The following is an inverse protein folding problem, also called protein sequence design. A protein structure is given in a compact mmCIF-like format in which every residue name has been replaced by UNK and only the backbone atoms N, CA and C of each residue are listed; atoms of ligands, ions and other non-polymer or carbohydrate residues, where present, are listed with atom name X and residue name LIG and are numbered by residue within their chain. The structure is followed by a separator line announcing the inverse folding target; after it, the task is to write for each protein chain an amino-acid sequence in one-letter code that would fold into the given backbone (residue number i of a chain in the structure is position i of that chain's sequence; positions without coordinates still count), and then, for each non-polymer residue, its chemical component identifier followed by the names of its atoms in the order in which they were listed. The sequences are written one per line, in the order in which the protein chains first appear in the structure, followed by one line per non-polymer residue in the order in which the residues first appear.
data_IF_585580221013
#
_entry.id   IF_585580221013
#
_cell.length_a   1.000
_cell.length_b   1.000
_cell.length_c   1.000
_cell.angle_alpha   90.00
_cell.angle_beta   90.00
_cell.angle_gamma   90.00
#
_symmetry.space_group_name_H-M   'P 1'
#
loop_
_entity.id
_entity.type
_entity.pdbx_description
1 polymer ?
#
# COMPACT_ATOMS: atom_id res chain seq x y z
N UNK A 1 -48.30 33.28 28.63
CA UNK A 1 -46.88 33.28 28.58
C UNK A 1 -45.79 31.80 28.23
N UNK A 2 -45.97 30.72 27.72
CA UNK A 2 -45.43 29.80 27.09
C UNK A 2 -44.72 29.60 25.47
N UNK A 3 -44.80 30.84 24.30
CA UNK A 3 -44.17 30.40 23.30
C UNK A 3 -42.78 31.37 22.57
N UNK A 4 -42.67 32.18 24.03
CA UNK A 4 -41.25 32.89 23.57
C UNK A 4 -40.12 32.45 24.07
N UNK A 5 -40.00 31.27 24.62
CA UNK A 5 -38.54 30.73 24.68
C UNK A 5 -38.41 29.61 23.51
N UNK A 6 -38.74 29.25 22.80
CA UNK A 6 -38.56 28.15 21.82
C UNK A 6 -38.12 28.97 20.11
N UNK A 7 -38.23 30.17 20.23
CA UNK A 7 -37.84 30.91 18.81
C UNK A 7 -36.17 31.74 19.18
N UNK A 8 -36.10 31.90 20.05
CA UNK A 8 -34.25 32.04 20.89
C UNK A 8 -33.41 30.87 20.37
N UNK A 9 -33.73 29.89 20.74
CA UNK A 9 -33.25 28.35 20.79
C UNK A 9 -32.87 27.73 19.81
N UNK A 10 -34.19 28.06 18.97
CA UNK A 10 -33.76 28.29 17.19
C UNK A 10 -32.83 28.95 16.55
N UNK A 11 -33.22 30.39 17.14
CA UNK A 11 -32.44 31.54 16.17
C UNK A 11 -30.60 31.33 16.50
N UNK A 12 -30.39 31.01 17.55
CA UNK A 12 -29.01 30.55 17.75
C UNK A 12 -28.62 29.47 17.25
N UNK A 13 -29.16 28.42 17.40
CA UNK A 13 -28.70 27.20 16.45
C UNK A 13 -28.39 27.62 15.10
N UNK A 14 -29.22 28.05 14.43
CA UNK A 14 -29.27 29.11 12.98
C UNK A 14 -27.90 30.18 12.70
N UNK A 15 -27.71 30.36 13.84
CA UNK A 15 -26.22 31.33 13.99
C UNK A 15 -25.22 30.45 14.46
N UNK A 16 -25.22 29.30 14.64
CA UNK A 16 -24.35 28.23 14.71
C UNK A 16 -23.65 27.91 13.61
N UNK A 17 -24.71 27.53 13.14
CA UNK A 17 -25.16 26.44 11.39
C UNK A 17 -24.34 27.93 10.62
N UNK A 18 -24.25 28.86 10.97
CA UNK A 18 -23.71 29.76 9.71
C UNK A 18 -22.40 30.41 10.48
N UNK A 19 -21.99 30.13 11.29
CA UNK A 19 -20.76 30.41 11.79
C UNK A 19 -19.41 29.27 11.45
N UNK A 20 -20.37 27.66 11.22
CA UNK A 20 -19.68 26.40 11.14
C UNK A 20 -19.35 26.86 9.80
N UNK A 21 -20.30 27.07 8.96
CA UNK A 21 -20.83 26.79 7.82
C UNK A 21 -19.52 27.97 7.02
N UNK A 22 -19.18 29.46 7.76
CA UNK A 22 -18.12 30.53 7.12
C UNK A 22 -16.92 29.86 7.57
N UNK A 23 -16.76 29.35 8.84
CA UNK A 23 -15.80 28.79 9.20
C UNK A 23 -14.78 27.98 8.25
N UNK A 24 -15.91 26.93 7.93
CA UNK A 24 -15.09 25.37 6.79
C UNK A 24 -14.60 26.01 5.46
N UNK A 25 -15.89 26.90 5.30
CA UNK A 25 -15.35 27.81 3.89
C UNK A 25 -14.21 28.70 3.81
N UNK A 26 -13.83 29.19 4.95
CA UNK A 26 -12.22 29.96 5.28
C UNK A 26 -11.30 28.67 5.66
N UNK A 27 -11.28 27.56 6.04
CA UNK A 27 -10.41 26.45 6.16
C UNK A 27 -10.22 25.42 4.18
N UNK A 28 -11.24 25.71 3.55
CA UNK A 28 -11.59 25.07 2.21
C UNK A 28 -10.88 25.84 1.24
N UNK A 29 -10.06 27.58 1.68
CA UNK A 29 -10.55 28.03 0.81
C UNK A 29 -8.41 27.89 0.76
N UNK A 30 -7.76 27.32 -0.16
CA UNK A 30 -6.83 27.35 -0.85
C UNK A 30 -5.62 28.87 -0.78
N UNK A 31 -5.01 29.11 -0.17
CA UNK A 31 -4.46 29.91 -0.46
C UNK A 31 -3.19 30.45 -1.71
N UNK A 32 -3.17 29.08 -2.63
CA UNK A 32 -2.45 29.26 -3.47
C UNK A 32 -3.35 29.52 -4.86
N UNK A 33 -5.19 29.46 -4.73
CA UNK A 33 -5.56 30.26 -5.85
C UNK A 33 -6.03 31.52 -5.89
N UNK A 34 -5.57 32.02 -5.33
CA UNK A 34 -5.62 33.83 -5.43
C UNK A 34 -4.10 34.06 -5.94
N UNK A 35 -2.74 33.76 -5.65
CA UNK A 35 -1.81 34.08 -6.14
C UNK A 35 -1.19 33.82 -7.71
N UNK A 36 -1.71 32.58 -8.22
CA UNK A 36 -2.33 31.97 -9.37
C UNK A 36 -2.36 32.85 -11.06
N UNK A 37 -3.57 33.82 -10.36
CA UNK A 37 -3.71 35.19 -11.16
C UNK A 37 -3.53 36.36 -10.94
N UNK A 38 -1.99 36.64 -10.60
CA UNK A 38 -0.65 37.74 -10.74
C UNK A 38 0.00 37.67 -11.37
N UNK A 39 0.74 36.00 -11.06
CA UNK A 39 2.22 35.56 -11.95
C UNK A 39 2.20 35.82 -13.36
N UNK A 40 1.36 36.28 -13.89
CA UNK A 40 1.37 36.25 -15.47
C UNK A 40 1.80 37.65 -16.42
N UNK A 41 2.44 38.24 -15.52
CA UNK A 41 2.95 39.35 -16.66
C UNK A 41 4.62 38.79 -17.12
N UNK A 42 4.99 39.18 -18.44
CA UNK A 42 6.25 39.08 -18.52
C UNK A 42 7.36 40.06 -18.11
N UNK A 43 8.11 39.59 -17.24
CA UNK A 43 9.28 40.92 -16.74
C UNK A 43 10.31 40.91 -17.63
N UNK A 44 9.46 42.50 -18.49
CA UNK A 44 10.66 42.81 -19.10
C UNK A 44 11.97 43.67 -18.34
N UNK A 45 12.65 43.89 -18.77
CA UNK A 45 13.99 44.09 -18.28
C UNK A 45 14.88 45.77 -17.89
N UNK A 46 14.83 46.19 -16.72
CA UNK A 46 14.89 47.58 -17.06
C UNK A 46 16.10 48.27 -17.84
N UNK A 47 15.69 49.07 -18.82
CA UNK A 47 16.21 49.66 -19.66
C UNK A 47 15.93 51.05 -19.56
N UNK A 48 16.78 52.20 -19.34
CA UNK A 48 16.84 53.41 -19.61
C UNK A 48 15.71 54.45 -20.18
N UNK A 49 15.05 55.03 -19.14
CA UNK A 49 14.28 56.26 -19.44
C UNK A 49 14.78 57.10 -20.48
N UNK A 50 14.32 57.51 -21.63
CA UNK A 50 14.47 58.67 -22.13
C UNK A 50 12.86 59.00 -22.08
N UNK A 51 12.46 60.13 -21.63
CA UNK A 51 11.42 61.36 -21.73
C UNK A 51 11.34 61.86 -23.20
N UNK A 52 9.81 61.76 -23.71
CA UNK A 52 9.05 62.53 -24.21
C UNK A 52 7.79 62.24 -24.05
N UNK A 53 7.19 63.54 -23.71
CA UNK A 53 5.89 63.72 -23.57
C UNK A 53 5.44 64.74 -24.77
N UNK A 54 4.29 65.32 -25.20
CA UNK A 54 2.62 64.90 -24.81
C UNK A 54 1.75 64.31 -25.99
N UNK A 55 0.74 63.64 -25.97
CA UNK A 55 -0.50 64.23 -26.50
C UNK A 55 -1.83 63.91 -26.01
N UNK A 56 -2.85 64.08 -26.13
CA UNK A 56 -4.22 64.21 -25.35
C UNK A 56 -4.74 63.87 -26.78
N UNK A 57 -6.49 63.59 -26.29
CA UNK A 57 -7.52 63.48 -25.33
C UNK A 57 -8.43 62.29 -25.35
N UNK A 58 -9.44 61.93 -24.45
CA UNK A 58 -10.85 61.75 -24.98
C UNK A 58 -11.20 60.45 -24.98
N UNK A 59 -12.13 59.54 -24.85
CA UNK A 59 -13.50 60.07 -23.99
C UNK A 59 -14.10 58.41 -23.96
N UNK A 60 -15.06 58.44 -22.73
CA UNK A 60 -16.12 57.24 -22.83
C UNK A 60 -15.94 56.30 -21.61
N UNK A 61 -16.96 56.07 -21.33
CA UNK A 61 -17.48 54.86 -19.96
C UNK A 61 -18.93 54.69 -20.56
N UNK A 62 -19.30 53.98 -19.56
CA UNK A 62 -19.65 52.03 -20.26
C UNK A 62 -21.32 52.33 -20.53
N UNK A 63 -21.39 50.87 -21.11
CA UNK A 63 -22.68 50.28 -21.66
C UNK A 63 -22.90 49.05 -21.28
N UNK A 64 -23.65 48.89 -20.04
CA UNK A 64 -24.47 47.47 -20.00
C UNK A 64 -25.45 46.93 -20.68
N UNK A 65 -25.64 45.96 -20.86
CA UNK A 65 -26.40 44.91 -21.79
C UNK A 65 -27.04 43.92 -20.47
N UNK A 66 -28.57 43.85 -20.77
CA UNK A 66 -29.19 43.15 -19.77
C UNK A 66 -30.63 43.08 -20.49
N UNK A 67 -30.62 41.74 -20.43
CA UNK A 67 -32.20 40.54 -21.21
C UNK A 67 -32.08 39.93 -22.30
N UNK A 68 -32.71 38.85 -21.96
CA UNK A 68 -33.97 38.21 -21.74
C UNK A 68 -33.94 36.78 -22.26
N UNK A 69 -34.13 35.89 -21.14
CA UNK A 69 -35.48 35.10 -20.77
C UNK A 69 -36.00 34.47 -22.26
N UNK A 70 -36.50 33.30 -22.68
CA UNK A 70 -37.26 32.47 -22.07
C UNK A 70 -37.32 30.87 -22.95
N UNK A 71 -37.35 30.19 -22.44
CA UNK A 71 -38.92 29.32 -22.36
C UNK A 71 -38.35 28.06 -23.01
N UNK A 72 -38.69 26.96 -21.70
CA UNK A 72 -39.94 25.93 -21.36
C UNK A 72 -39.94 24.72 -22.40
N UNK A 73 -40.31 23.51 -22.44
CA UNK A 73 -41.10 23.18 -22.32
C UNK A 73 -41.07 21.56 -21.60
N UNK A 74 -42.31 20.83 -21.19
CA UNK A 74 -42.77 20.13 -20.37
C UNK A 74 -43.43 18.92 -20.70
N UNK A 75 -42.93 17.32 -20.56
CA UNK A 75 -43.94 16.57 -20.56
C UNK A 75 -43.28 15.18 -20.40
N UNK A 76 -44.17 14.66 -19.01
CA UNK A 76 -43.70 13.46 -18.15
C UNK A 76 -43.94 12.08 -19.15
N UNK A 77 -43.45 10.96 -19.02
CA UNK A 77 -44.22 9.77 -19.09
C UNK A 77 -43.51 8.70 -17.71
N UNK A 78 -44.10 7.90 -17.08
CA UNK A 78 -44.30 6.84 -16.14
C UNK A 78 -44.58 5.27 -17.96
N UNK A 79 -43.86 4.72 -17.16
CA UNK A 79 -44.46 2.69 -18.07
C UNK A 79 -43.22 2.20 -17.29
N UNK A 80 -44.67 1.76 -15.70
CA UNK A 80 -43.91 0.22 -15.72
C UNK A 80 -44.31 -1.00 -16.64
N UNK A 81 -42.90 -1.88 -16.26
CA UNK A 81 -43.44 -3.15 -16.76
C UNK A 81 -42.62 -4.26 -16.36
N UNK A 82 -43.73 -4.94 -15.68
CA UNK A 82 -42.65 -6.01 -14.79
C UNK A 82 -42.29 -7.33 -15.67
N UNK A 83 -41.57 -8.55 -15.40
CA UNK A 83 -41.69 -9.75 -15.96
C UNK A 83 -40.28 -10.33 -15.79
N UNK A 84 -40.21 -11.23 -15.03
CA UNK A 84 -38.88 -12.71 -14.89
C UNK A 84 -37.55 -12.55 -14.53
N UNK A 85 -37.24 -13.24 -13.78
CA UNK A 85 -36.53 -13.81 -12.95
C UNK A 85 -36.24 -14.72 -13.73
N UNK A 86 -34.56 -15.07 -14.49
CA UNK A 86 -34.26 -16.60 -14.86
C UNK A 86 -33.35 -17.59 -13.77
N UNK A 87 -34.70 -17.98 -13.08
CA UNK A 87 -34.43 -19.73 -12.82
C UNK A 87 -33.55 -20.05 -13.70
N UNK A 88 -32.11 -20.59 -13.52
CA UNK A 88 -31.25 -21.56 -13.91
C UNK A 88 -31.09 -22.31 -13.08
N UNK A 89 -31.79 -23.10 -13.47
CA UNK A 89 -31.47 -25.01 -13.23
C UNK A 89 -29.98 -25.72 -13.21
N UNK A 90 -29.67 -26.04 -12.37
CA UNK A 90 -28.57 -27.14 -11.88
C UNK A 90 -28.69 -28.18 -13.41
N UNK A 91 -28.29 -27.79 -13.86
CA UNK A 91 -27.74 -29.13 -14.87
C UNK A 91 -26.62 -30.04 -14.45
N UNK A 92 -26.51 -30.66 -13.99
CA UNK A 92 -25.53 -32.14 -13.80
C UNK A 92 -25.69 -32.86 -14.91
N UNK A 93 -24.14 -32.81 -15.70
CA UNK A 93 -23.79 -33.94 -17.06
C UNK A 93 -22.20 -34.39 -16.12
N UNK A 94 -22.57 -35.65 -15.37
CA UNK A 94 -22.74 -36.92 -16.06
C UNK A 94 -21.89 -36.98 -17.31
N UNK A 95 -20.41 -37.53 -17.22
CA UNK A 95 -19.71 -38.10 -18.48
C UNK A 95 -18.93 -39.43 -17.98
N UNK A 96 -19.62 -40.59 -17.87
CA UNK A 96 -19.42 -42.10 -17.46
C UNK A 96 -18.73 -42.34 -19.04
N UNK A 97 -17.61 -42.97 -19.32
CA UNK A 97 -17.45 -43.90 -20.09
C UNK A 97 -16.31 -43.74 -20.37
N UNK A 98 -16.17 -45.29 -20.02
CA UNK A 98 -14.87 -46.34 -20.75
C UNK A 98 -13.21 -46.53 -20.56
N UNK A 99 -12.99 -46.94 -19.91
CA UNK A 99 -12.53 -48.43 -19.99
C UNK A 99 -12.05 -48.70 -21.37
N UNK A 100 -10.70 -49.09 -21.54
CA UNK A 100 -10.38 -50.29 -22.00
C UNK A 100 -8.54 -50.17 -22.38
N UNK A 101 -8.21 -51.21 -22.08
CA UNK A 101 -6.93 -51.97 -22.41
C UNK A 101 -5.38 -51.80 -21.23
N UNK A 102 -4.45 -52.81 -21.88
CA UNK A 102 -3.73 -53.14 -21.12
C UNK A 102 -2.53 -53.56 -21.92
N UNK A 103 -1.47 -53.12 -21.02
CA UNK A 103 0.13 -54.36 -21.59
C UNK A 103 0.94 -53.32 -20.40
N UNK A 104 1.29 -54.34 -19.34
CA UNK A 104 2.17 -55.36 -19.23
C UNK A 104 3.39 -55.32 -20.15
N UNK A 105 4.60 -55.61 -19.21
CA UNK A 105 6.24 -55.76 -19.22
C UNK A 105 6.84 -54.43 -19.14
N UNK A 106 7.88 -54.91 -18.10
CA UNK A 106 8.34 -54.27 -18.23
C UNK A 106 9.89 -54.14 -16.71
N UNK A 107 10.20 -55.20 -15.85
CA UNK A 107 11.35 -54.37 -15.08
C UNK A 107 12.74 -54.04 -15.01
N UNK A 108 12.91 -53.63 -14.51
CA UNK A 108 14.60 -54.03 -13.85
C UNK A 108 15.08 -54.56 -12.69
N UNK A 109 15.28 -55.59 -12.22
CA UNK A 109 16.09 -55.72 -11.32
C UNK A 109 17.04 -54.79 -10.46
N UNK A 110 17.22 -54.25 -8.82
CA UNK A 110 18.36 -53.80 -8.58
C UNK A 110 18.91 -54.84 -7.15
N UNK A 111 19.67 -55.52 -7.23
CA UNK A 111 20.08 -56.33 -6.51
C UNK A 111 20.90 -55.47 -5.98
N UNK A 112 20.86 -55.54 -4.53
CA UNK A 112 21.66 -54.96 -3.47
C UNK A 112 21.75 -55.67 -2.13
N UNK A 113 23.31 -56.31 -2.68
CA UNK A 113 24.28 -57.05 -1.92
C UNK A 113 24.27 -56.95 -0.21
N UNK A 114 23.98 -57.51 0.82
CA UNK A 114 24.20 -57.74 2.25
C UNK A 114 25.82 -58.12 2.04
N UNK A 115 26.68 -57.48 2.39
CA UNK A 115 28.09 -57.60 2.87
C UNK A 115 27.92 -56.80 4.34
N UNK A 116 27.94 -57.75 5.25
CA UNK A 116 28.25 -57.74 6.70
C UNK A 116 30.03 -57.92 6.64
N UNK A 117 30.66 -56.92 7.62
CA UNK A 117 31.95 -57.50 8.06
C UNK A 117 31.94 -56.53 9.26
N UNK A 118 32.37 -57.55 10.03
CA UNK A 118 33.51 -57.15 11.61
C UNK A 118 33.22 -55.91 12.35
N UNK A 119 33.15 -55.98 13.45
CA UNK A 119 33.90 -55.37 14.80
C UNK A 119 34.67 -56.74 15.01
N UNK A 120 35.84 -56.62 16.04
CA UNK A 120 35.79 -55.29 17.11
C UNK A 120 37.35 -54.97 17.17
N UNK A 121 37.94 -54.00 17.93
CA UNK A 121 39.08 -54.48 19.02
C UNK A 121 40.12 -53.12 19.46
N UNK A 122 39.93 -52.10 20.29
CA UNK A 122 41.19 -51.53 20.93
C UNK A 122 41.86 -50.52 20.40
N UNK A 123 41.99 -49.23 21.01
CA UNK A 123 43.19 -48.61 21.74
C UNK A 123 43.01 -47.25 22.63
N UNK A 124 42.57 -47.42 24.27
CA UNK A 124 43.26 -46.44 25.16
C UNK A 124 43.08 -44.76 25.09
N UNK A 125 42.94 -44.38 25.77
CA UNK A 125 42.68 -42.91 25.98
C UNK A 125 43.64 -41.90 26.02
N UNK A 126 43.29 -40.90 25.38
CA UNK A 126 44.45 -39.72 25.36
C UNK A 126 43.77 -38.17 25.65
N UNK A 127 44.19 -37.30 26.60
CA UNK A 127 43.32 -36.14 27.34
C UNK A 127 42.98 -35.15 26.97
N UNK A 128 42.14 -34.27 27.05
CA UNK A 128 41.89 -33.32 26.32
C UNK A 128 42.70 -32.27 26.42
N UNK A 129 42.79 -31.32 25.59
CA UNK A 129 43.89 -29.18 25.80
C UNK A 129 42.17 -28.72 26.23
N UNK A 130 42.21 -27.86 27.03
CA UNK A 130 41.68 -26.91 27.26
C UNK A 130 41.72 -26.11 26.23
N UNK A 131 40.91 -25.58 25.32
CA UNK A 131 40.85 -24.36 24.36
C UNK A 131 39.58 -23.53 24.77
N UNK A 132 39.91 -22.35 25.24
CA UNK A 132 38.79 -21.49 25.68
C UNK A 132 38.60 -20.56 24.76
N UNK A 133 37.90 -19.55 24.25
CA UNK A 133 37.72 -18.89 24.05
C UNK A 133 37.87 -18.67 22.04
N UNK A 134 36.98 -19.19 21.44
CA UNK A 134 37.11 -19.05 19.72
C UNK A 134 35.31 -19.35 19.65
N UNK A 135 34.34 -19.12 20.40
CA UNK A 135 33.11 -18.70 20.11
C UNK A 135 32.27 -17.64 20.14
N UNK A 136 32.85 -16.74 19.89
CA UNK A 136 32.46 -15.53 19.79
C UNK A 136 32.53 -14.18 18.83
N UNK A 137 32.91 -15.06 17.68
CA UNK A 137 33.67 -14.06 16.53
C UNK A 137 32.29 -14.45 15.34
N UNK A 138 31.17 -15.01 15.40
CA UNK A 138 30.47 -15.61 14.26
C UNK A 138 29.08 -15.19 14.18
N UNK A 139 28.95 -14.03 14.90
CA UNK A 139 27.30 -13.41 15.18
C UNK A 139 27.93 -11.71 14.26
N UNK A 140 28.53 -11.48 13.82
CA UNK A 140 29.11 -9.78 13.40
C UNK A 140 28.52 -9.66 12.18
N UNK A 141 28.80 -10.90 10.90
CA UNK A 141 29.41 -10.36 9.39
C UNK A 141 27.55 -10.80 9.08
N UNK A 142 26.60 -11.26 9.51
CA UNK A 142 25.13 -11.28 8.70
C UNK A 142 24.38 -10.45 8.55
N UNK A 143 24.92 -8.67 8.69
CA UNK A 143 24.05 -6.94 8.88
C UNK A 143 24.50 -6.83 7.78
N UNK A 144 26.37 -6.74 7.02
CA UNK A 144 26.59 -6.56 6.18
C UNK A 144 26.42 -6.36 5.08
N UNK A 145 25.43 -7.40 4.46
CA UNK A 145 25.09 -7.46 3.06
C UNK A 145 23.98 -7.43 2.53
N UNK A 146 23.25 -5.99 3.13
CA UNK A 146 22.57 -4.67 3.03
C UNK A 146 22.16 -3.65 2.78
N UNK A 147 23.48 -3.21 2.34
CA UNK A 147 23.79 -1.79 1.69
C UNK A 147 23.33 -1.62 0.60
N UNK A 148 23.76 -2.61 -0.30
CA UNK A 148 23.46 -2.46 -1.82
C UNK A 148 22.25 -2.58 -2.38
N UNK A 149 21.24 -3.85 -1.27
CA UNK A 149 19.99 -3.72 -1.68
C UNK A 149 18.99 -2.69 -2.08
N UNK A 150 18.61 -2.17 -3.38
CA UNK A 150 17.75 -1.58 -3.82
C UNK A 150 16.07 -1.26 -3.26
N UNK A 151 16.32 -2.36 -3.10
CA UNK A 151 14.24 -3.53 -2.11
C UNK A 151 15.16 -3.92 -1.09
N UNK A 152 14.06 -3.72 -0.16
CA UNK A 152 13.48 -4.58 0.70
C UNK A 152 12.63 -5.54 0.36
N UNK A 153 12.70 -7.10 0.94
CA UNK A 153 11.46 -8.20 0.47
C UNK A 153 11.25 -8.76 1.35
N UNK A 154 10.04 -9.05 1.18
CA UNK A 154 8.88 -9.74 2.17
C UNK A 154 7.94 -10.71 1.36
N UNK A 155 7.92 -11.88 1.91
CA UNK A 155 6.73 -12.85 1.21
C UNK A 155 5.37 -12.72 2.18
N UNK A 156 4.36 -12.80 0.97
CA UNK A 156 3.25 -13.17 1.65
C UNK A 156 2.49 -14.34 0.33
N UNK A 157 1.88 -15.45 1.17
CA UNK A 157 0.68 -16.32 0.43
C UNK A 157 1.29 -16.99 -1.02
N UNK A 158 2.29 -16.64 -1.16
CA UNK A 158 3.38 -17.45 -3.05
C UNK A 158 3.79 -16.11 -3.64
N UNK A 159 3.33 -14.81 -3.09
CA UNK A 159 3.99 -13.31 -3.71
C UNK A 159 5.28 -12.71 -3.00
N UNK A 160 5.76 -12.80 -3.38
CA UNK A 160 7.04 -11.59 -3.30
C UNK A 160 6.47 -10.30 -3.25
N UNK A 161 7.33 -9.52 -2.20
CA UNK A 161 6.84 -7.65 -2.39
C UNK A 161 7.94 -7.27 -1.92
N UNK A 162 8.32 -6.24 -3.23
CA UNK A 162 9.62 -5.79 -3.46
C UNK A 162 9.20 -4.55 -2.72
N UNK A 163 10.33 -3.80 -1.48
CA UNK A 163 9.49 -2.54 -1.00
C UNK A 163 10.75 -1.49 -0.66
N UNK A 164 10.49 0.06 -1.66
CA UNK A 164 11.95 0.44 -1.83
C UNK A 164 13.05 0.90 -0.52
N UNK A 165 13.98 0.27 -0.48
CA UNK A 165 15.05 0.35 0.43
C UNK A 165 15.17 1.66 0.81
N UNK A 166 15.35 2.98 0.07
CA UNK A 166 15.20 4.35 0.80
C UNK A 166 13.81 4.20 1.73
N UNK A 167 13.20 3.77 1.57
CA UNK A 167 11.86 3.60 2.44
C UNK A 167 12.08 2.79 3.82
N UNK A 168 12.41 2.34 3.78
CA UNK A 168 13.03 1.50 5.27
C UNK A 168 14.28 1.83 5.78
N UNK A 169 13.70 1.81 7.33
CA UNK A 169 14.56 2.64 8.39
C UNK A 169 15.13 1.62 9.44
N UNK A 170 14.80 0.34 9.34
CA UNK A 170 15.16 -0.70 10.01
C UNK A 170 14.22 -1.72 9.94
N UNK A 171 15.23 -3.23 9.80
CA UNK A 171 14.54 -4.83 9.50
C UNK A 171 14.62 -5.26 11.11
N UNK A 172 14.01 -6.55 11.52
CA UNK A 172 13.58 -7.00 12.42
C UNK A 172 13.23 -8.39 12.25
N UNK A 173 13.74 -9.21 11.95
CA UNK A 173 13.88 -10.71 11.85
C UNK A 173 13.41 -11.18 13.42
N UNK A 174 12.04 -12.61 13.15
CA UNK A 174 11.87 -12.45 13.87
C UNK A 174 10.93 -11.73 15.23
N UNK A 175 10.35 -10.95 15.26
CA UNK A 175 9.84 -9.99 16.08
C UNK A 175 8.88 -10.82 16.79
N UNK A 176 8.89 -10.79 18.48
CA UNK A 176 7.42 -11.12 18.72
C UNK A 176 6.69 -9.50 19.06
N UNK A 177 5.21 -9.37 18.25
CA UNK A 177 4.42 -8.42 18.32
C UNK A 177 3.80 -8.59 19.48
N UNK A 178 3.10 -7.35 20.21
CA UNK A 178 2.32 -7.13 21.33
C UNK A 178 0.81 -6.66 20.71
N UNK A 179 0.13 -7.33 21.05
CA UNK A 179 -1.64 -7.47 20.40
C UNK A 179 -1.95 -5.84 20.60
N UNK A 180 -2.68 -5.06 20.07
CA UNK A 180 -3.22 -3.87 20.31
C UNK A 180 -4.35 -4.30 20.28
N UNK A 181 -4.97 -3.89 21.57
CA UNK A 181 -6.74 -4.12 21.56
C UNK A 181 -7.54 -3.25 20.69
N UNK A 182 -8.70 -3.99 19.95
CA UNK A 182 -9.37 -2.50 19.11
C UNK A 182 -8.66 -2.47 17.87
N UNK A 183 -7.36 -2.96 17.59
CA UNK A 183 -6.98 -2.64 15.76
C UNK A 183 -8.15 -2.98 14.85
N UNK A 184 -7.71 -2.82 13.82
CA UNK A 184 -8.49 -3.18 12.33
C UNK A 184 -7.36 -4.46 12.30
N UNK A 185 -8.39 -5.29 11.26
CA UNK A 185 -8.11 -6.45 10.93
C UNK A 185 -6.30 -6.28 10.52
N UNK A 186 -5.94 -5.11 9.11
CA UNK A 186 -4.98 -4.97 9.33
C UNK A 186 -3.65 -4.92 9.78
N UNK A 187 -3.62 -4.81 11.04
CA UNK A 187 -3.19 -4.84 12.31
C UNK A 187 -2.20 -6.03 12.93
N UNK A 188 -1.01 -6.31 12.49
CA UNK A 188 -0.51 -7.28 13.14
C UNK A 188 -0.05 -7.54 14.69
N UNK A 189 0.29 -5.94 15.23
CA UNK A 189 0.86 -5.63 16.74
C UNK A 189 1.68 -4.29 16.50
N UNK A 190 1.91 -4.57 17.62
CA UNK A 190 2.90 -3.41 18.00
C UNK A 190 4.37 -4.02 18.18
N UNK A 191 5.27 -3.07 17.85
CA UNK A 191 6.92 -3.47 17.94
C UNK A 191 7.58 -2.62 18.88
N UNK A 192 7.82 -2.95 20.07
CA UNK A 192 8.66 -1.82 20.79
C UNK A 192 10.11 -1.63 20.64
N UNK A 193 10.10 -0.47 19.94
CA UNK A 193 11.62 0.10 19.35
C UNK A 193 12.02 0.99 20.56
N UNK A 194 13.22 1.39 21.14
CA UNK A 194 13.56 2.31 21.94
C UNK A 194 12.92 2.79 23.06
N UNK A 195 11.90 1.32 23.58
CA UNK A 195 10.72 1.73 24.41
C UNK A 195 9.25 2.90 23.98
N UNK A 196 9.63 2.74 22.81
CA UNK A 196 8.80 3.33 21.61
C UNK A 196 7.64 2.04 21.10
N UNK A 197 6.20 1.95 21.08
CA UNK A 197 5.46 1.21 20.62
C UNK A 197 5.28 1.98 18.85
N UNK A 198 5.42 0.78 18.37
CA UNK A 198 5.39 0.67 16.31
C UNK A 198 4.35 0.37 16.09
N UNK A 199 3.39 1.09 15.18
CA UNK A 199 2.07 -0.13 14.39
C UNK A 199 2.82 -0.61 13.82
N UNK A 200 2.59 -2.49 14.02
CA UNK A 200 2.95 -3.20 12.06
C UNK A 200 1.51 -3.19 11.36
N UNK A 201 1.78 -3.77 10.59
CA UNK A 201 0.78 -4.42 9.47
C UNK A 201 1.19 -5.00 8.82
N UNK A 202 -0.05 -5.91 8.60
CA UNK A 202 0.18 -7.59 8.52
C UNK A 202 -0.07 -7.31 6.77
N UNK A 203 1.02 -7.91 5.74
CA UNK A 203 0.76 -7.19 4.34
C UNK A 203 -0.08 -8.63 3.72
N UNK A 204 0.24 -9.53 4.67
CA UNK A 204 -0.82 -10.56 4.66
C UNK A 204 -2.35 -10.16 4.50
N UNK A 205 -3.08 -9.52 5.50
CA UNK A 205 -4.37 -9.13 5.53
C UNK A 205 -4.92 -7.75 4.64
N UNK A 206 -3.11 -7.15 4.56
CA UNK A 206 -3.19 -6.11 3.79
C UNK A 206 -3.80 -6.82 1.90
N UNK A 207 -3.01 -7.49 1.56
CA UNK A 207 -3.54 -8.72 0.62
C UNK A 207 -4.95 -9.24 0.44
N UNK A 208 -5.02 -9.81 1.33
CA UNK A 208 -6.08 -11.01 1.51
C UNK A 208 -5.36 -12.27 1.89
N UNK A 209 -4.01 -12.59 1.65
CA UNK A 209 -3.73 -13.81 1.33
C UNK A 209 -3.52 -14.11 2.70
N UNK A 210 -3.27 -15.32 2.57
CA UNK A 210 -2.76 -16.42 4.06
C UNK A 210 -1.26 -16.40 3.97
N UNK A 211 -1.24 -16.00 5.30
CA UNK A 211 0.68 -16.58 5.15
C UNK A 211 0.96 -17.90 5.68
N UNK A 212 2.31 -18.55 5.40
CA UNK A 212 2.43 -19.44 5.84
C UNK A 212 2.85 -19.47 7.60
N UNK A 213 2.45 -20.24 8.35
CA UNK A 213 2.38 -20.92 10.27
C UNK A 213 3.98 -21.15 10.40
N UNK A 214 4.75 -21.77 9.52
CA UNK A 214 6.31 -21.99 9.75
C UNK A 214 7.08 -20.97 9.22
N UNK A 215 6.72 -20.00 8.07
CA UNK A 215 7.58 -19.13 7.73
C UNK A 215 7.91 -17.91 9.03
N UNK A 216 9.31 -17.52 9.28
CA UNK A 216 9.93 -16.66 9.82
C UNK A 216 9.08 -15.76 9.47
N UNK A 217 8.89 -14.75 10.58
CA UNK A 217 8.23 -13.25 10.22
C UNK A 217 9.09 -12.51 10.44
N UNK A 218 9.32 -11.29 9.58
CA UNK A 218 10.18 -10.40 9.60
C UNK A 218 9.65 -8.79 9.25
N UNK A 219 9.87 -7.91 9.91
CA UNK A 219 9.24 -6.90 10.30
C UNK A 219 10.51 -5.82 9.77
N UNK A 220 9.83 -5.02 8.84
CA UNK A 220 10.55 -3.61 8.20
C UNK A 220 9.85 -2.48 8.40
N UNK A 221 10.78 -1.53 9.45
CA UNK A 221 10.82 -0.17 10.08
C UNK A 221 10.35 0.34 8.57
N UNK A 222 9.43 1.38 8.68
CA UNK A 222 9.28 2.33 7.09
C UNK A 222 9.29 4.08 7.94
N UNK A 223 9.92 4.24 6.54
CA UNK A 223 9.79 6.13 6.93
C UNK A 223 11.20 6.44 7.97
N UNK A 224 11.01 8.03 8.01
CA UNK A 224 12.06 8.46 8.69
C UNK A 224 12.10 8.30 9.79
N UNK A 225 12.98 7.41 11.02
CA UNK A 225 12.57 7.37 12.17
C UNK A 225 11.37 5.81 12.68
N UNK A 226 11.46 5.28 11.08
CA UNK A 226 10.98 4.18 12.02
C UNK A 226 9.47 3.84 12.49
N UNK A 227 8.59 4.86 12.36
CA UNK A 227 7.62 4.88 13.30
C UNK A 227 6.20 4.05 12.97
N UNK A 228 6.33 3.09 12.43
CA UNK A 228 5.55 2.51 11.64
C UNK A 228 6.08 1.40 10.89
N UNK A 229 5.66 0.21 10.94
CA UNK A 229 5.92 -0.88 9.69
C UNK A 229 5.32 -1.91 8.93
N UNK A 230 5.93 -2.94 8.26
CA UNK A 230 4.85 -3.79 7.88
C UNK A 230 5.59 -5.57 8.01
N UNK A 231 4.53 -6.18 8.07
CA UNK A 231 5.26 -7.68 8.93
C UNK A 231 4.85 -8.21 7.35
N UNK A 232 5.67 -9.53 7.19
CA UNK A 232 5.44 -10.47 6.26
C UNK A 232 6.79 -11.59 6.32
N UNK A 233 6.38 -12.62 5.63
CA UNK A 233 7.82 -14.05 5.81
C UNK A 233 8.93 -13.47 5.30
N UNK A 234 10.03 -13.35 5.59
CA UNK A 234 11.45 -13.70 5.51
C UNK A 234 11.35 -14.18 4.22
N UNK A 235 12.66 -13.38 3.16
CA UNK A 235 12.88 -14.04 2.20
C UNK A 235 14.19 -14.31 2.43
N UNK A 236 14.58 -15.77 2.07
CA UNK A 236 16.46 -16.06 1.56
C UNK A 236 16.79 -15.86 1.05
N UNK A 237 16.51 -15.56 -0.28
CA UNK A 237 16.79 -15.90 -1.04
C UNK A 237 15.53 -14.61 -2.63
N UNK A 238 16.21 -13.45 -2.31
CA UNK A 238 15.14 -12.22 -3.17
C UNK A 238 14.96 -12.89 -4.35
N UNK A 239 13.99 -12.45 -5.04
CA UNK A 239 14.46 -12.91 -7.04
C UNK A 239 14.84 -11.30 -7.60
N UNK A 240 15.42 -11.90 -8.78
CA UNK A 240 16.12 -10.99 -9.85
C UNK A 240 14.78 -9.86 -9.47
N UNK A 241 15.17 -8.99 -9.86
CA UNK A 241 13.70 -8.16 -10.26
C UNK A 241 14.81 -6.54 -11.53
N UNK A 242 14.24 -6.49 -12.39
CA UNK A 242 14.79 -5.30 -13.28
C UNK A 242 13.92 -3.96 -13.52
N UNK A 243 13.63 -3.41 -13.34
CA UNK A 243 13.24 -2.39 -13.30
C UNK A 243 11.82 -2.03 -14.82
N UNK A 244 12.24 -2.69 -16.11
CA UNK A 244 11.79 -2.59 -17.44
C UNK A 244 11.12 -4.07 -16.93
N UNK A 245 11.19 -5.16 -16.10
CA UNK A 245 10.12 -6.07 -16.07
C UNK A 245 9.18 -5.62 -15.31
N UNK A 246 9.26 -4.17 -14.51
CA UNK A 246 7.76 -3.84 -13.46
C UNK A 246 6.87 -3.07 -14.58
N UNK A 247 5.73 -3.74 -14.88
CA UNK A 247 4.10 -3.04 -14.64
C UNK A 247 4.22 -1.91 -13.95
N UNK A 248 4.30 -0.82 -14.29
CA UNK A 248 4.17 0.46 -13.13
C UNK A 248 2.82 1.01 -13.43
N UNK A 249 2.13 1.53 -12.23
CA UNK A 249 0.86 1.56 -12.40
C UNK A 249 1.06 3.33 -12.56
N UNK A 250 0.19 3.53 -13.39
CA UNK A 250 0.04 5.78 -13.51
C UNK A 250 -0.60 5.80 -11.98
N UNK A 251 -0.57 7.44 -11.59
CA UNK A 251 -0.93 7.79 -10.75
C UNK A 251 -2.69 7.25 -10.51
N UNK A 252 -3.64 7.47 -11.49
CA UNK A 252 -4.66 7.31 -11.90
C UNK A 252 -5.22 6.44 -10.98
N UNK A 253 -4.56 5.12 -11.90
CA UNK A 253 -4.80 3.63 -11.39
C UNK A 253 -4.68 3.51 -9.82
N UNK A 254 -3.12 3.72 -9.35
CA UNK A 254 -3.25 4.08 -7.80
C UNK A 254 -4.50 4.43 -6.96
N UNK A 255 -4.75 5.58 -7.35
CA UNK A 255 -5.85 6.59 -6.62
C UNK A 255 -7.03 5.18 -7.05
N UNK A 256 -8.01 5.19 -8.02
CA UNK A 256 -8.76 4.23 -8.29
C UNK A 256 -8.46 2.89 -7.31
N UNK A 257 -7.50 1.97 -7.37
CA UNK A 257 -7.69 0.75 -7.22
C UNK A 257 -6.00 -0.07 -6.64
N UNK A 258 -6.15 -0.03 -5.07
CA UNK A 258 -5.21 -0.68 -4.40
C UNK A 258 -4.09 0.56 -4.23
N UNK A 259 -4.37 1.88 -3.59
CA UNK A 259 -3.59 2.74 -3.54
C UNK A 259 -1.74 2.46 -3.01
N UNK A 260 -1.55 1.26 -2.42
CA UNK A 260 -0.09 0.75 -2.24
C UNK A 260 0.31 -0.25 -2.77
N UNK A 261 0.28 -0.25 -4.03
CA UNK A 261 0.44 -1.07 -5.10
C UNK A 261 1.11 -0.03 -6.09
N UNK A 262 2.36 -0.20 -6.15
CA UNK A 262 3.33 0.45 -7.29
C UNK A 262 2.94 0.03 -8.62
N UNK A 263 3.50 -0.82 -8.60
CA UNK A 263 3.76 -1.70 -10.03
C UNK A 263 3.85 -3.50 -9.76
N UNK A 264 3.71 -4.29 -10.54
CA UNK A 264 3.93 -5.86 -10.70
C UNK A 264 4.97 -6.25 -12.09
N UNK A 265 5.71 -7.10 -11.26
CA UNK A 265 6.53 -7.81 -12.27
C UNK A 265 6.16 -9.32 -12.23
N UNK A 266 4.70 -9.70 -12.79
CA UNK A 266 4.19 -11.05 -13.22
C UNK A 266 5.00 -12.30 -13.66
N UNK A 267 6.40 -12.06 -14.79
CA UNK A 267 6.94 -13.20 -14.20
C UNK A 267 7.82 -13.17 -13.56
N UNK A 268 8.35 -12.90 -12.71
CA UNK A 268 9.17 -12.96 -11.18
C UNK A 268 7.74 -13.09 -10.23
N UNK A 269 7.09 -12.48 -9.98
CA UNK A 269 6.03 -13.21 -9.22
C UNK A 269 6.41 -12.44 -7.98
N UNK A 270 6.47 -10.63 -8.34
CA UNK A 270 6.80 -10.01 -7.70
C UNK A 270 5.33 -8.46 -7.81
N UNK A 271 5.44 -7.95 -6.31
CA UNK A 271 4.69 -6.65 -6.44
C UNK A 271 5.29 -5.95 -5.69
N UNK A 272 5.49 -4.64 -6.38
CA UNK A 272 6.49 -3.40 -5.62
C UNK A 272 5.31 -2.51 -4.86
N UNK A 273 5.72 -2.13 -3.75
CA UNK A 273 4.67 -1.85 -2.48
C UNK A 273 4.92 0.33 -2.96
N UNK A 274 4.24 0.35 -2.80
CA UNK A 274 3.91 2.03 -2.57
C UNK A 274 3.88 2.64 -1.38
N UNK A 275 5.21 2.83 -0.92
CA UNK A 275 4.88 3.38 0.77
C UNK A 275 3.95 4.26 1.08
N UNK A 276 4.03 5.12 0.02
CA UNK A 276 3.50 6.57 0.57
C UNK A 276 1.89 6.16 0.44
N UNK A 277 1.52 5.93 -0.64
CA UNK A 277 0.15 5.43 -1.43
C UNK A 277 -0.33 4.56 0.06
N UNK A 278 0.29 3.78 0.51
CA UNK A 278 -0.09 3.11 1.91
C UNK A 278 -0.56 3.30 2.88
N UNK A 279 0.41 4.66 3.10
CA UNK A 279 0.14 5.33 4.06
C UNK A 279 -0.67 6.57 4.16
N UNK A 280 -0.96 7.05 2.65
CA UNK A 280 -2.10 7.91 2.52
C UNK A 280 -3.30 6.59 2.93
N UNK A 281 -3.74 5.33 2.22
CA UNK A 281 -5.32 4.98 2.41
C UNK A 281 -5.18 4.16 3.90
N UNK A 282 -3.90 4.13 4.55
CA UNK A 282 -4.42 4.28 5.86
C UNK A 282 -4.87 5.28 6.83
N UNK A 283 -4.63 6.51 6.17
CA UNK A 283 -5.38 8.07 6.77
C UNK A 283 -6.48 8.07 6.07
N UNK A 284 -7.05 7.47 5.49
CA UNK A 284 -8.45 7.89 5.08
C UNK A 284 -9.60 6.62 5.18
N UNK A 285 -9.24 5.60 5.97
CA UNK A 285 -9.87 4.44 6.44
C UNK A 285 -10.29 5.02 7.96
N UNK A 286 -10.09 6.03 8.48
CA UNK A 286 -10.59 6.80 9.77
C UNK A 286 -11.28 7.17 9.85
#
# INVERSE_FOLDING_TARGET
MAAEKQTDSRQSIVDQDAAITAYLDGLLRDPDADEAAESSAPRKSPGLKVINVPESPAAGAPSVDEGAASTGDDAPLESAATVAAPDVEASNSSIESEEMDASETGAPEITSEEGAFTAPESVAPAEPPPESDAMQAELSDSSQMADDARWGWLRIGGMTMAIPADAIDSRHPGPVLEPVPGAPSQVAGALSVDGRPRLILSLAALTGMRGRSDAETEVLLLGKGGLWGVAGERVEQPPELDDESVEWRNEAQRAARRPWLAGTASAAGVAVLDVAGLRAALKASR
#
